data_IF_249457807099
#
_entry.id   IF_249457807099
#
_cell.length_a   1.000
_cell.length_b   1.000
_cell.length_c   1.000
_cell.angle_alpha   90.00
_cell.angle_beta   90.00
_cell.angle_gamma   90.00
#
_symmetry.space_group_name_H-M   'P 1'
#
loop_
_entity.id
_entity.type
_entity.pdbx_description
1 polymer ?
#
# COMPACT_ATOMS: atom_id res chain seq x y z
N UNK A 1 -22.07 -1.73 -13.48
CA UNK A 1 -20.71 -1.58 -12.83
C UNK A 1 -21.52 -2.40 -11.27
N UNK A 2 -20.36 -3.32 -11.08
CA UNK A 2 -20.25 -4.66 -10.37
C UNK A 2 -20.03 -3.94 -8.63
N UNK A 3 -20.59 -3.68 -7.73
CA UNK A 3 -20.40 -3.15 -6.40
C UNK A 3 -19.66 -4.37 -5.73
N UNK A 4 -18.40 -4.23 -5.45
CA UNK A 4 -17.34 -5.55 -3.89
C UNK A 4 -17.88 -4.93 -2.47
N UNK A 5 -17.53 -5.72 -1.87
CA UNK A 5 -17.70 -5.40 -0.47
C UNK A 5 -16.54 -6.28 0.19
N UNK A 6 -15.33 -5.72 0.88
CA UNK A 6 -14.66 -6.55 1.24
C UNK A 6 -14.02 -6.07 2.42
N UNK A 7 -12.96 -6.74 3.64
CA UNK A 7 -12.76 -6.05 4.77
C UNK A 7 -11.31 -5.46 4.70
N UNK A 8 -11.00 -6.04 3.66
CA UNK A 8 -9.38 -5.70 3.61
C UNK A 8 -9.11 -5.80 1.84
N UNK A 9 -8.68 -4.42 1.05
CA UNK A 9 -7.85 -4.45 0.21
C UNK A 9 -6.32 -4.29 0.11
N UNK A 10 -5.62 -4.76 -0.84
CA UNK A 10 -4.67 -4.65 -1.07
C UNK A 10 -4.24 -4.11 -2.80
N UNK A 11 -3.17 -3.48 -2.87
CA UNK A 11 -3.09 -3.08 -4.10
C UNK A 11 -1.52 -2.95 -4.48
N UNK A 12 -1.20 -4.03 -5.60
CA UNK A 12 0.45 -3.90 -6.01
C UNK A 12 0.08 -3.98 -7.26
N UNK A 13 1.52 -3.76 -7.97
CA UNK A 13 1.38 -3.75 -9.33
C UNK A 13 1.74 -5.08 -10.22
N UNK A 14 1.70 -5.03 -11.31
CA UNK A 14 1.56 -6.70 -11.74
C UNK A 14 3.08 -7.49 -11.87
N UNK A 15 3.98 -6.72 -11.94
CA UNK A 15 5.38 -7.06 -11.63
C UNK A 15 5.97 -7.55 -10.16
N UNK A 16 4.73 -7.35 -8.99
CA UNK A 16 5.36 -7.81 -7.96
C UNK A 16 4.88 -9.18 -7.17
N UNK A 17 6.01 -9.81 -6.71
CA UNK A 17 5.40 -10.75 -5.78
C UNK A 17 5.37 -10.68 -4.67
N UNK A 18 4.30 -11.63 -4.44
CA UNK A 18 3.48 -11.52 -2.83
C UNK A 18 3.66 -12.64 -2.48
N UNK A 19 3.87 -12.42 -0.75
CA UNK A 19 3.81 -13.80 0.09
C UNK A 19 2.36 -13.80 0.64
N UNK A 20 1.65 -13.99 0.67
CA UNK A 20 -0.05 -13.55 0.88
C UNK A 20 -0.31 -14.05 2.01
N UNK A 21 0.54 -15.55 2.18
CA UNK A 21 0.30 -15.98 4.06
C UNK A 21 0.77 -14.99 5.09
N UNK A 22 1.92 -14.71 4.77
CA UNK A 22 2.92 -13.47 5.62
C UNK A 22 1.78 -11.86 5.83
N UNK A 23 0.86 -11.54 4.53
CA UNK A 23 0.19 -10.61 4.53
C UNK A 23 -0.74 -10.78 5.62
N UNK A 24 -1.74 -12.04 5.22
CA UNK A 24 -2.30 -12.58 6.06
C UNK A 24 -2.08 -12.96 7.70
N UNK A 25 -1.53 -12.88 7.78
CA UNK A 25 -0.35 -13.35 9.75
C UNK A 25 -0.63 -12.20 10.09
N UNK A 26 -0.31 -11.04 9.33
CA UNK A 26 0.12 -9.69 9.67
C UNK A 26 -1.22 -8.84 10.06
N UNK A 27 -2.34 -8.99 8.99
CA UNK A 27 -3.87 -8.39 9.28
C UNK A 27 -4.68 -8.97 10.17
N UNK A 28 -4.40 -10.73 10.70
CA UNK A 28 -4.93 -11.15 12.15
C UNK A 28 -4.38 -10.86 13.53
N UNK A 29 -3.10 -10.09 13.41
CA UNK A 29 -2.27 -9.65 14.30
C UNK A 29 -2.86 -8.40 15.13
N UNK A 30 -3.69 -7.33 14.28
CA UNK A 30 -4.04 -6.00 14.11
C UNK A 30 -5.50 -6.53 14.74
N UNK A 31 -5.92 -5.51 15.96
CA UNK A 31 -7.30 -5.48 16.25
C UNK A 31 -8.62 -5.17 15.58
N UNK A 32 -9.19 -5.39 14.71
CA UNK A 32 -10.50 -5.64 14.12
C UNK A 32 -10.93 -4.47 14.43
N UNK A 33 -10.85 -3.71 15.54
CA UNK A 33 -11.49 -2.36 15.22
C UNK A 33 -10.71 -1.53 15.13
N UNK A 34 -9.82 -1.70 14.35
CA UNK A 34 -8.82 -0.31 14.39
C UNK A 34 -8.86 0.03 12.47
N UNK A 35 -8.69 0.94 12.02
CA UNK A 35 -8.23 0.72 10.57
C UNK A 35 -6.90 0.44 10.02
N UNK A 36 -7.08 0.29 9.06
CA UNK A 36 -5.17 -1.03 8.42
C UNK A 36 -5.04 0.21 7.30
N UNK A 37 -3.90 0.30 7.55
CA UNK A 37 -3.54 1.10 6.41
C UNK A 37 -1.21 0.51 6.34
N UNK A 38 -1.36 -0.19 5.59
CA UNK A 38 0.58 -0.68 5.40
C UNK A 38 0.92 -0.46 4.26
N UNK A 39 2.67 -0.68 4.30
CA UNK A 39 2.99 -0.89 3.44
C UNK A 39 4.74 -0.03 3.19
N UNK A 40 5.54 0.00 2.17
CA UNK A 40 6.59 0.60 2.23
C UNK A 40 6.36 2.43 2.21
N UNK A 41 6.09 2.74 3.38
CA UNK A 41 5.11 4.41 3.56
C UNK A 41 6.78 5.37 3.09
N UNK A 42 6.53 6.21 1.94
CA UNK A 42 7.20 7.41 1.99
C UNK A 42 6.94 8.72 2.45
N UNK A 43 7.26 8.90 4.18
CA UNK A 43 6.93 9.24 5.09
C UNK A 43 8.01 10.53 4.91
N UNK A 44 6.83 11.69 4.81
CA UNK A 44 8.16 13.11 4.61
C UNK A 44 8.74 13.17 3.13
N UNK A 45 8.46 12.37 2.54
CA UNK A 45 9.40 12.75 1.08
C UNK A 45 8.66 13.82 0.28
N UNK A 46 10.28 14.61 0.06
CA UNK A 46 10.07 15.81 -0.98
C UNK A 46 10.27 15.78 -2.41
N UNK A 47 9.78 16.59 -3.26
CA UNK A 47 9.48 16.25 -4.49
C UNK A 47 10.64 16.12 -5.03
N UNK A 48 11.27 15.14 -6.36
CA UNK A 48 12.50 14.86 -6.78
C UNK A 48 12.86 15.95 -7.67
N UNK A 49 14.02 16.67 -7.60
CA UNK A 49 14.38 17.24 -8.88
C UNK A 49 15.13 16.43 -9.72
N UNK A 50 15.88 15.30 -9.53
CA UNK A 50 16.49 14.55 -10.90
C UNK A 50 15.54 12.80 -10.35
N UNK A 51 15.96 12.20 -11.94
CA UNK A 51 15.54 10.80 -12.29
C UNK A 51 14.37 10.83 -12.56
N UNK A 52 13.55 9.38 -12.44
CA UNK A 52 12.25 9.28 -12.89
C UNK A 52 11.55 10.17 -12.83
N UNK A 53 11.62 10.23 -11.74
CA UNK A 53 10.61 10.73 -10.53
C UNK A 53 10.60 12.21 -10.33
N UNK A 54 11.18 13.34 -11.39
CA UNK A 54 11.18 14.41 -11.08
C UNK A 54 10.82 14.99 -11.78
N UNK A 55 9.95 16.37 -10.78
CA UNK A 55 9.16 17.39 -10.84
C UNK A 55 9.86 19.04 -11.13
N UNK A 56 9.67 19.29 -11.96
CA UNK A 56 9.95 20.93 -12.22
C UNK A 56 9.42 21.86 -11.47
N UNK A 57 8.32 21.81 -11.19
CA UNK A 57 7.33 22.80 -10.37
C UNK A 57 6.48 21.96 -8.89
N UNK A 58 6.21 22.79 -7.95
CA UNK A 58 5.81 22.21 -6.91
C UNK A 58 4.25 22.73 -7.27
#
# INVERSE_FOLDING_TARGET
VHNLSSEYIMKCDDDTFVRVDTVLKEIKSISSKRPLYMGNLNLFHKPLRVGKWAVTFE
#
